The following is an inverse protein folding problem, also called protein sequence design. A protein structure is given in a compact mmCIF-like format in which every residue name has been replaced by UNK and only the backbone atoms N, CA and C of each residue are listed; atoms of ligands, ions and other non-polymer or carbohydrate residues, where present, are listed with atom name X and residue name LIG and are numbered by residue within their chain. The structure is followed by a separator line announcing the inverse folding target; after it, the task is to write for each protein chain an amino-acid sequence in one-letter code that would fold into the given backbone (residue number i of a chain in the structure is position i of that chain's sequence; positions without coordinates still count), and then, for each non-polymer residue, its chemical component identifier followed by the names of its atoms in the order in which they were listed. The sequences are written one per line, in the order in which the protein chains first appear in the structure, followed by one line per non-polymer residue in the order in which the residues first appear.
data_IF_255964674663
#
_entry.id   IF_255964674663
#
_cell.length_a   1.000
_cell.length_b   1.000
_cell.length_c   1.000
_cell.angle_alpha   90.00
_cell.angle_beta   90.00
_cell.angle_gamma   90.00
#
_symmetry.space_group_name_H-M   'P 1'
#
loop_
_entity.id
_entity.type
_entity.pdbx_description
1 polymer ?
#
# COMPACT_ATOMS: atom_id res chain seq x y z
N UNK A 1 -49.98 44.94 33.63
CA UNK A 1 -48.98 44.13 32.17
C UNK A 1 -48.09 43.86 32.85
N UNK A 2 -47.70 43.01 33.35
CA UNK A 2 -46.65 42.29 34.17
C UNK A 2 -46.32 40.62 34.15
N UNK A 3 -47.56 39.97 34.05
CA UNK A 3 -47.71 38.22 34.30
C UNK A 3 -47.30 37.54 32.59
N UNK A 4 -47.25 38.82 30.98
CA UNK A 4 -47.37 38.37 29.96
C UNK A 4 -45.38 37.78 29.68
N UNK A 5 -44.37 38.63 30.17
CA UNK A 5 -43.10 38.51 29.91
C UNK A 5 -42.34 37.44 31.32
N UNK A 6 -43.02 37.31 31.98
CA UNK A 6 -42.38 35.98 32.83
C UNK A 6 -43.11 34.59 32.13
N UNK A 7 -43.47 34.57 31.43
CA UNK A 7 -44.17 33.38 30.68
C UNK A 7 -43.32 32.75 29.80
N UNK A 8 -42.89 33.81 28.89
CA UNK A 8 -41.93 33.69 27.79
C UNK A 8 -40.51 33.44 28.19
N UNK A 9 -40.00 34.48 29.27
CA UNK A 9 -38.72 33.53 30.11
C UNK A 9 -38.51 32.73 30.37
N UNK A 10 -39.37 32.10 31.11
CA UNK A 10 -39.84 30.53 31.50
C UNK A 10 -39.44 29.45 30.74
N UNK A 11 -40.01 30.16 29.49
CA UNK A 11 -39.85 28.72 28.37
C UNK A 11 -38.74 29.28 27.77
N UNK A 12 -38.22 30.54 27.33
CA UNK A 12 -36.77 30.40 26.73
C UNK A 12 -35.80 29.24 27.75
N UNK A 13 -35.62 29.82 28.86
CA UNK A 13 -34.97 29.38 29.96
C UNK A 13 -35.07 27.36 29.64
N UNK A 14 -36.45 27.23 29.45
CA UNK A 14 -36.70 25.54 29.89
C UNK A 14 -36.19 25.54 28.36
N UNK A 15 -35.85 25.80 27.14
CA UNK A 15 -35.76 25.18 25.84
C UNK A 15 -34.05 25.56 25.60
N UNK A 16 -33.42 26.20 26.39
CA UNK A 16 -32.08 26.74 26.51
C UNK A 16 -31.58 25.42 27.23
N UNK A 17 -32.25 25.16 28.68
CA UNK A 17 -31.69 24.31 29.20
C UNK A 17 -32.00 22.67 28.92
N UNK A 18 -33.10 22.48 28.21
CA UNK A 18 -33.20 21.01 27.11
C UNK A 18 -32.18 21.07 26.04
N UNK A 19 -32.41 22.08 25.42
CA UNK A 19 -31.01 22.12 24.60
C UNK A 19 -29.51 21.98 24.78
N UNK A 20 -29.53 22.51 25.72
CA UNK A 20 -27.73 22.10 26.47
C UNK A 20 -27.67 21.05 27.31
N UNK A 21 -29.18 20.33 27.77
CA UNK A 21 -28.97 18.83 28.37
C UNK A 21 -28.72 17.42 27.01
N UNK A 22 -29.12 18.15 25.77
CA UNK A 22 -28.86 16.74 24.66
C UNK A 22 -28.06 17.52 23.49
N UNK A 23 -26.73 18.60 24.00
CA UNK A 23 -25.89 18.59 23.40
C UNK A 23 -24.41 17.86 24.77
N UNK A 24 -25.25 17.86 25.77
CA UNK A 24 -23.77 17.14 26.87
C UNK A 24 -24.11 15.94 26.91
N UNK A 25 -25.01 15.18 26.20
CA UNK A 25 -24.60 13.31 26.10
C UNK A 25 -23.22 13.57 25.06
N UNK A 26 -22.38 13.13 25.93
CA UNK A 26 -20.82 12.70 24.99
C UNK A 26 -21.43 11.73 24.56
N UNK A 27 -22.16 11.62 23.11
CA UNK A 27 -22.41 9.98 21.96
C UNK A 27 -20.69 9.26 22.91
N UNK A 28 -21.50 7.93 23.17
CA UNK A 28 -19.76 7.48 23.88
C UNK A 28 -19.31 7.03 22.84
N UNK A 29 -18.60 7.68 21.95
CA UNK A 29 -17.43 7.26 21.26
C UNK A 29 -16.94 6.03 21.60
N UNK A 30 -17.72 4.59 21.46
CA UNK A 30 -16.92 3.51 21.63
C UNK A 30 -15.74 3.81 21.45
N UNK A 31 -14.59 3.15 22.23
CA UNK A 31 -13.25 3.62 21.96
C UNK A 31 -12.93 2.47 20.83
N UNK A 32 -12.43 2.66 19.93
CA UNK A 32 -12.26 2.16 18.54
C UNK A 32 -11.22 0.59 18.75
N UNK A 33 -11.92 -0.11 18.45
CA UNK A 33 -10.98 -1.30 18.93
C UNK A 33 -10.16 -1.33 17.50
N UNK A 34 -9.11 -1.23 17.60
CA UNK A 34 -7.52 -1.69 17.02
C UNK A 34 -7.28 -2.73 17.38
N UNK A 35 -7.25 -3.77 18.13
CA UNK A 35 -6.67 -5.19 18.83
C UNK A 35 -5.94 -5.71 17.43
N UNK A 36 -6.55 -5.75 16.46
CA UNK A 36 -6.60 -7.13 15.94
C UNK A 36 -6.06 -6.50 14.26
N UNK A 37 -5.46 -6.83 13.41
CA UNK A 37 -5.46 -6.72 12.01
C UNK A 37 -6.46 -6.74 10.89
N UNK A 38 -7.26 -7.67 11.24
CA UNK A 38 -8.65 -6.79 10.73
C UNK A 38 -9.42 -5.46 10.92
N UNK A 39 -9.39 -5.39 12.40
CA UNK A 39 -9.77 -3.69 13.04
C UNK A 39 -9.53 -2.86 12.40
N UNK A 40 -7.77 -3.19 12.65
CA UNK A 40 -6.81 -1.78 12.06
C UNK A 40 -7.15 -1.93 10.88
N UNK A 41 -7.32 -2.64 9.78
CA UNK A 41 -7.33 -2.71 8.29
C UNK A 41 -8.86 -2.03 7.67
N UNK A 42 -9.79 -2.28 8.60
CA UNK A 42 -11.15 -1.57 8.39
C UNK A 42 -10.98 -0.27 8.67
N UNK A 43 -10.18 0.25 9.58
CA UNK A 43 -10.30 1.32 9.86
C UNK A 43 -9.22 1.96 9.27
N UNK A 44 -8.15 1.69 8.48
CA UNK A 44 -7.42 2.27 7.04
C UNK A 44 -8.40 2.24 6.22
N UNK A 45 -9.23 1.34 5.45
CA UNK A 45 -10.55 1.85 4.75
C UNK A 45 -11.24 2.75 5.03
N UNK A 46 -11.99 2.54 6.06
CA UNK A 46 -13.01 3.59 6.73
C UNK A 46 -12.77 4.91 6.25
N UNK A 47 -11.01 5.50 6.95
CA UNK A 47 -10.80 6.79 6.49
C UNK A 47 -10.66 7.37 5.14
N UNK A 48 -10.87 6.33 3.90
CA UNK A 48 -10.93 6.50 2.67
C UNK A 48 -12.54 6.84 2.16
N UNK A 49 -13.10 6.88 3.10
CA UNK A 49 -14.71 7.07 2.50
C UNK A 49 -15.18 8.35 2.44
N UNK A 50 -15.68 8.43 0.86
CA UNK A 50 -15.88 10.02 0.25
C UNK A 50 -14.81 10.67 0.05
N UNK A 51 -13.88 10.01 -0.12
CA UNK A 51 -12.27 10.89 -1.04
C UNK A 51 -12.61 10.87 -2.19
N UNK A 52 -12.42 12.12 -3.01
CA UNK A 52 -12.29 12.40 -4.67
C UNK A 52 -10.72 11.68 -5.00
N UNK A 53 -11.08 10.87 -6.08
CA UNK A 53 -9.74 10.14 -7.22
C UNK A 53 -9.93 11.30 -7.83
N UNK A 54 -8.59 11.78 -8.00
CA UNK A 54 -7.96 12.55 -8.89
C UNK A 54 -7.31 11.89 -10.16
N UNK A 55 -7.81 12.43 -11.18
CA UNK A 55 -7.20 11.69 -12.27
C UNK A 55 -5.36 11.41 -12.29
N UNK A 56 -5.07 10.44 -13.14
CA UNK A 56 -3.63 10.37 -12.79
C UNK A 56 -2.68 10.74 -11.61
N UNK A 57 -3.50 10.14 -10.75
CA UNK A 57 -2.78 10.53 -9.02
C UNK A 57 -2.19 9.37 -8.68
N UNK A 58 -0.86 9.75 -8.03
CA UNK A 58 -0.17 8.51 -7.62
C UNK A 58 -1.04 8.06 -6.57
N UNK A 59 -1.72 7.92 -5.67
CA UNK A 59 -2.66 7.32 -4.58
C UNK A 59 -4.22 7.05 -5.06
N UNK A 60 -4.23 7.73 -6.58
CA UNK A 60 -5.85 7.68 -6.89
C UNK A 60 -5.98 6.07 -6.33
N UNK A 61 -5.81 4.98 -7.11
CA UNK A 61 -6.03 3.52 -7.18
C UNK A 61 -6.35 3.09 -5.46
N UNK A 62 -5.48 3.70 -4.68
CA UNK A 62 -5.44 3.34 -3.11
C UNK A 62 -6.64 3.90 -2.82
N UNK A 63 -7.44 5.00 -2.98
CA UNK A 63 -8.36 5.57 -2.44
C UNK A 63 -9.69 4.22 -3.92
N UNK A 64 -9.42 4.62 -4.68
CA UNK A 64 -10.76 3.75 -5.32
C UNK A 64 -11.15 2.06 -4.91
N UNK A 65 -9.78 1.70 -5.03
CA UNK A 65 -9.84 0.29 -3.98
C UNK A 65 -10.71 0.71 -2.77
N UNK A 66 -10.29 1.31 -1.59
CA UNK A 66 -10.82 1.11 -0.44
C UNK A 66 -12.13 1.70 -0.11
N UNK A 67 -12.69 2.33 -1.36
CA UNK A 67 -13.97 3.15 -1.63
C UNK A 67 -15.19 2.30 -2.25
N UNK A 68 -14.83 1.15 -3.11
CA UNK A 68 -14.68 -0.30 -3.84
C UNK A 68 -15.23 -1.22 -2.56
N UNK A 69 -13.95 -1.20 -1.87
CA UNK A 69 -14.52 -2.08 -0.43
C UNK A 69 -15.92 -1.82 0.85
N UNK A 70 -15.87 -0.72 0.55
CA UNK A 70 -17.15 -0.05 1.69
C UNK A 70 -18.50 -0.21 0.76
N UNK A 71 -18.27 0.43 -0.57
CA UNK A 71 -19.68 -0.21 -1.56
C UNK A 71 -18.97 -0.28 -3.09
N UNK A 72 -19.24 -1.48 -2.92
CA UNK A 72 -19.10 -1.97 -4.75
C UNK A 72 -19.62 -1.54 -5.81
N UNK A 73 -20.69 -0.84 -5.66
CA UNK A 73 -21.05 -0.60 -6.66
C UNK A 73 -21.23 1.24 -6.79
N UNK A 74 -20.20 1.85 -6.14
CA UNK A 74 -19.67 3.19 -6.25
C UNK A 74 -19.47 3.59 -7.69
N UNK A 75 -20.21 3.96 -8.37
CA UNK A 75 -20.55 4.75 -9.56
C UNK A 75 -19.23 5.75 -9.95
N UNK A 76 -19.45 6.51 -8.98
CA UNK A 76 -18.44 7.48 -8.80
C UNK A 76 -16.92 6.93 -8.90
N UNK A 77 -16.89 5.93 -8.44
CA UNK A 77 -15.50 5.28 -8.79
C UNK A 77 -14.94 4.52 -9.68
N UNK A 78 -16.32 4.19 -10.12
CA UNK A 78 -16.18 3.35 -11.02
C UNK A 78 -16.00 4.11 -12.68
N UNK A 79 -16.45 5.33 -12.50
CA UNK A 79 -16.20 6.41 -13.48
C UNK A 79 -15.37 7.08 -13.63
N UNK A 80 -14.33 7.33 -11.83
CA UNK A 80 -13.05 8.02 -11.81
C UNK A 80 -11.70 7.12 -12.29
N UNK A 81 -12.21 5.63 -12.28
CA UNK A 81 -11.37 4.55 -12.58
C UNK A 81 -11.48 4.27 -14.33
N UNK A 82 -12.21 4.59 -14.63
CA UNK A 82 -12.18 4.65 -15.98
C UNK A 82 -11.84 5.41 -16.89
N UNK A 83 -12.11 6.83 -16.43
CA UNK A 83 -11.11 8.16 -17.04
C UNK A 83 -9.96 8.27 -16.25
N UNK A 84 -9.48 7.22 -15.56
CA UNK A 84 -8.22 7.76 -14.90
C UNK A 84 -6.68 8.39 -15.49
N UNK A 85 -6.91 8.09 -16.70
CA UNK A 85 -5.89 8.46 -17.91
C UNK A 85 -6.16 9.20 -18.95
N UNK A 86 -7.59 9.88 -18.70
CA UNK A 86 -7.68 10.93 -19.86
C UNK A 86 -7.31 12.19 -20.60
N UNK A 87 -6.52 12.51 -19.04
CA UNK A 87 -5.65 13.71 -19.19
C UNK A 87 -4.77 13.97 -19.02
N UNK A 88 -3.76 12.46 -19.38
CA UNK A 88 -2.45 11.97 -19.87
C UNK A 88 -2.67 12.54 -21.39
N UNK A 89 -1.55 13.25 -21.97
CA UNK A 89 -0.99 14.08 -22.71
C UNK A 89 -0.66 12.61 -24.03
N UNK A 90 -1.34 12.52 -25.37
CA UNK A 90 -1.01 11.65 -26.10
C UNK A 90 0.41 11.33 -26.56
N UNK A 91 1.23 10.36 -26.16
CA UNK A 91 2.99 9.92 -26.09
C UNK A 91 3.04 10.24 -24.99
N UNK A 92 2.17 10.52 -23.97
CA UNK A 92 3.15 10.37 -22.78
C UNK A 92 2.69 9.37 -21.94
N UNK A 93 3.22 9.16 -20.70
CA UNK A 93 2.64 7.46 -20.10
C UNK A 93 1.97 8.16 -19.07
N UNK A 94 1.01 7.39 -18.36
CA UNK A 94 0.42 7.78 -16.66
C UNK A 94 1.13 7.94 -15.66
N UNK A 95 1.03 8.06 -14.42
CA UNK A 95 1.57 7.74 -12.99
C UNK A 95 1.82 6.18 -13.14
N UNK A 96 2.96 6.27 -13.20
CA UNK A 96 3.61 4.33 -12.71
C UNK A 96 3.13 4.04 -11.40
N UNK A 97 3.25 4.47 -10.51
CA UNK A 97 2.34 4.45 -9.29
C UNK A 97 1.26 3.85 -8.96
N UNK A 98 0.40 4.49 -9.94
CA UNK A 98 -1.23 3.89 -10.08
C UNK A 98 -1.17 2.49 -10.52
N UNK A 99 -0.06 1.84 -11.83
CA UNK A 99 -0.45 0.91 -12.49
C UNK A 99 -0.97 0.06 -11.99
N UNK A 100 -0.34 -0.93 -10.67
CA UNK A 100 -0.70 -2.16 -10.09
C UNK A 100 -1.99 -1.29 -9.40
N UNK A 101 -1.84 -0.42 -8.60
CA UNK A 101 -3.50 -0.04 -7.69
C UNK A 101 -4.48 -0.17 -9.06
N UNK A 102 -4.64 0.23 -9.96
CA UNK A 102 -5.42 0.42 -11.57
C UNK A 102 -5.53 -1.26 -11.75
N UNK A 103 -4.93 -1.53 -12.01
CA UNK A 103 -4.62 -3.26 -12.15
C UNK A 103 -5.34 -4.39 -11.19
N UNK A 104 -5.00 -3.62 -9.65
CA UNK A 104 -6.18 -4.42 -8.85
C UNK A 104 -7.39 -3.75 -8.15
N UNK A 105 -8.09 -2.49 -8.63
CA UNK A 105 -9.23 -2.22 -9.29
C UNK A 105 -9.71 -3.38 -10.16
N UNK A 106 -9.11 -3.12 -11.19
CA UNK A 106 -10.01 -4.43 -12.58
C UNK A 106 -9.91 -5.95 -11.61
N UNK A 107 -8.87 -6.53 -11.58
CA UNK A 107 -8.74 -7.82 -10.68
C UNK A 107 -9.77 -8.15 -9.81
N UNK A 108 -10.38 -7.14 -8.76
CA UNK A 108 -11.13 -7.42 -7.79
C UNK A 108 -12.44 -6.84 -8.11
N UNK A 109 -12.94 -5.91 -9.02
CA UNK A 109 -13.89 -5.33 -9.72
C UNK A 109 -14.09 -5.33 -10.87
N UNK A 110 -13.83 -6.33 -11.59
CA UNK A 110 -13.58 -6.54 -13.09
C UNK A 110 -15.46 -6.60 -13.54
N UNK A 111 -16.32 -6.89 -12.53
CA UNK A 111 -17.91 -7.09 -13.22
C UNK A 111 -18.41 -5.70 -12.87
N UNK A 112 -17.82 -5.34 -12.08
CA UNK A 112 -18.25 -4.06 -11.87
C UNK A 112 -18.12 -2.21 -13.02
N UNK A 113 -17.31 -2.91 -13.91
CA UNK A 113 -17.06 -2.25 -14.95
C UNK A 113 -17.59 -2.87 -16.53
N UNK A 114 -18.42 -1.93 -17.18
CA UNK A 114 -19.34 -2.59 -18.78
C UNK A 114 -18.20 -2.63 -19.31
N UNK A 115 -18.23 -3.85 -20.03
CA UNK A 115 -16.88 -3.74 -21.64
C UNK A 115 -16.88 -2.42 -21.95
N UNK A 116 -17.34 -1.43 -22.45
CA UNK A 116 -17.36 -0.23 -23.07
C UNK A 116 -16.27 0.97 -21.80
N UNK A 117 -16.52 0.70 -20.68
CA UNK A 117 -15.59 0.79 -19.60
C UNK A 117 -14.43 0.76 -19.62
N UNK A 118 -14.35 -0.79 -19.46
CA UNK A 118 -12.86 -2.12 -19.52
C UNK A 118 -12.21 -1.40 -21.06
N UNK A 119 -12.92 -1.07 -21.97
CA UNK A 119 -12.26 -1.09 -23.55
C UNK A 119 -11.93 0.75 -23.43
N UNK A 120 -12.60 1.25 -22.83
CA UNK A 120 -11.58 3.01 -22.90
C UNK A 120 -10.92 3.05 -21.77
N UNK A 121 -10.50 2.48 -21.10
CA UNK A 121 -9.42 2.15 -19.88
C UNK A 121 -8.24 1.51 -20.75
N UNK A 122 -8.75 0.52 -21.21
CA UNK A 122 -7.69 -0.41 -21.84
C UNK A 122 -7.09 0.74 -22.77
N UNK A 123 -7.89 1.42 -24.28
CA UNK A 123 -7.01 2.45 -25.04
C UNK A 123 -6.13 2.87 -24.71
N UNK A 124 -6.40 3.48 -23.78
CA UNK A 124 -5.34 4.57 -22.59
C UNK A 124 -4.04 3.73 -22.21
N UNK A 125 -4.04 2.77 -21.54
CA UNK A 125 -3.21 1.48 -21.19
C UNK A 125 -2.20 1.22 -22.57
N UNK A 126 -2.86 0.56 -23.59
CA UNK A 126 -2.17 0.36 -24.59
C UNK A 126 -1.32 1.62 -25.16
N UNK A 127 -1.23 3.04 -24.90
CA UNK A 127 -0.15 3.94 -25.62
C UNK A 127 0.96 4.12 -24.62
N UNK A 128 0.91 3.60 -23.46
CA UNK A 128 1.70 3.35 -22.89
C UNK A 128 3.26 2.96 -22.87
N UNK A 129 4.16 3.61 -23.09
CA UNK A 129 5.81 2.77 -23.95
C UNK A 129 6.56 2.54 -22.95
N UNK A 130 6.15 2.37 -21.48
CA UNK A 130 6.51 2.15 -20.15
C UNK A 130 6.20 0.96 -19.65
N UNK A 131 5.50 0.37 -19.63
CA UNK A 131 4.79 -0.46 -18.98
C UNK A 131 5.85 -1.67 -18.82
N UNK A 132 7.26 -2.29 -19.73
CA UNK A 132 7.86 -2.96 -19.41
C UNK A 132 9.07 -2.32 -18.92
N UNK A 133 9.43 -0.74 -18.54
CA UNK A 133 10.15 0.06 -18.33
C UNK A 133 10.63 -0.40 -16.79
N UNK A 134 12.27 -0.18 -16.59
CA UNK A 134 12.70 -0.84 -15.88
C UNK A 134 12.68 0.68 -15.08
N UNK A 135 13.29 1.52 -15.14
CA UNK A 135 13.98 2.31 -14.35
C UNK A 135 14.73 2.33 -13.10
N UNK A 136 14.32 2.74 -11.33
CA UNK A 136 14.28 2.24 -11.05
C UNK A 136 13.99 0.90 -9.88
N UNK A 137 14.43 0.62 -9.42
CA UNK A 137 13.73 -1.20 -8.73
C UNK A 137 12.62 -1.18 -8.95
N UNK A 138 11.99 -0.35 -7.95
CA UNK A 138 10.08 0.01 -7.35
C UNK A 138 9.48 0.26 -8.85
N UNK A 139 10.12 0.87 -9.68
CA UNK A 139 9.46 1.16 -10.76
C UNK A 139 9.07 0.19 -11.68
N UNK A 140 10.32 -1.11 -11.92
CA UNK A 140 10.30 -2.00 -12.32
C UNK A 140 9.63 -3.24 -12.36
N UNK A 141 9.41 -3.38 -10.41
CA UNK A 141 8.57 -4.02 -9.83
C UNK A 141 6.55 -3.45 -10.28
N UNK A 142 6.93 -2.42 -9.90
CA UNK A 142 4.99 -1.65 -10.12
C UNK A 142 4.49 -1.76 -12.16
N UNK A 143 5.60 -2.01 -12.55
CA UNK A 143 5.67 -1.99 -13.83
C UNK A 143 5.03 -2.76 -14.81
N UNK A 144 6.10 -4.12 -13.94
CA UNK A 144 5.99 -5.32 -14.49
C UNK A 144 4.43 -6.34 -13.71
N UNK A 145 4.58 -6.04 -12.64
CA UNK A 145 3.03 -6.25 -11.79
C UNK A 145 1.80 -6.40 -12.68
N UNK A 146 1.82 -4.82 -13.23
CA UNK A 146 0.91 -4.29 -13.81
C UNK A 146 0.84 -5.01 -14.88
N UNK A 147 1.59 -4.72 -16.15
CA UNK A 147 2.04 -5.35 -17.53
C UNK A 147 1.49 -6.70 -17.47
N UNK A 148 1.71 -7.68 -16.29
CA UNK A 148 1.08 -9.14 -16.43
C UNK A 148 -0.01 -9.00 -15.98
N UNK A 149 -0.69 -8.54 -15.37
CA UNK A 149 -2.03 -8.29 -15.14
C UNK A 149 -3.02 -7.64 -15.91
N UNK A 150 -2.76 -6.85 -16.73
CA UNK A 150 -3.12 -6.20 -17.89
C UNK A 150 -3.23 -7.41 -19.52
N UNK A 151 -2.18 -8.02 -19.44
CA UNK A 151 -2.13 -9.16 -20.42
C UNK A 151 -3.17 -9.86 -20.18
N UNK A 152 -3.15 -10.78 -18.73
CA UNK A 152 -4.25 -11.50 -17.97
C UNK A 152 -5.48 -11.09 -18.39
N UNK A 153 -5.67 -9.81 -18.24
CA UNK A 153 -7.48 -9.51 -17.77
C UNK A 153 -7.68 -9.15 -19.50
N UNK A 154 -6.96 -9.07 -20.41
CA UNK A 154 -7.49 -9.09 -21.90
C UNK A 154 -6.44 -9.74 -22.84
N UNK A 155 -6.63 -11.03 -22.67
CA UNK A 155 -5.48 -12.08 -23.58
C UNK A 155 -5.13 -12.18 -24.61
N UNK A 156 -6.61 -11.76 -25.83
CA UNK A 156 -6.31 -11.64 -27.02
C UNK A 156 -5.84 -10.51 -27.66
N UNK A 157 -5.66 -9.20 -26.96
CA UNK A 157 -5.60 -7.98 -27.27
C UNK A 157 -4.20 -8.05 -27.78
N UNK A 158 -4.40 -6.85 -29.02
CA UNK A 158 -2.97 -6.16 -29.81
C UNK A 158 -3.02 -5.22 -29.25
N UNK A 159 -1.31 -4.32 -29.59
CA UNK A 159 -0.80 -3.56 -30.12
C UNK A 159 -1.41 -2.61 -28.43
N UNK A 160 -0.18 -3.19 -27.58
CA UNK A 160 0.12 -2.67 -26.50
C UNK A 160 1.21 -2.05 -26.18
N UNK A 161 1.85 -1.62 -25.70
CA UNK A 161 3.46 -0.57 -26.01
C UNK A 161 3.50 0.36 -27.11
N UNK A 162 2.14 0.90 -27.37
CA UNK A 162 2.39 1.68 -28.67
C UNK A 162 2.33 0.90 -30.23
N UNK A 163 1.67 -0.42 -30.17
CA UNK A 163 1.16 -1.05 -31.33
C UNK A 163 2.21 -2.06 -31.00
N UNK A 164 2.94 -2.65 -30.66
CA UNK A 164 4.42 -3.22 -30.38
C UNK A 164 4.05 -4.44 -30.02
N UNK A 165 3.47 -4.67 -29.02
CA UNK A 165 3.33 -6.39 -28.81
C UNK A 165 1.34 -6.77 -28.14
N UNK A 166 1.83 -7.61 -28.37
CA UNK A 166 0.30 -8.64 -28.08
C UNK A 166 0.41 -8.94 -26.57
N UNK A 167 -0.99 -9.32 -26.25
CA UNK A 167 -1.13 -9.49 -24.49
C UNK A 167 0.47 -10.65 -24.12
N UNK A 168 -0.25 -11.56 -25.06
CA UNK A 168 0.69 -13.05 -25.21
C UNK A 168 2.25 -12.37 -24.89
N UNK A 169 2.67 -11.76 -25.61
CA UNK A 169 4.12 -11.13 -25.44
C UNK A 169 3.76 -10.18 -24.17
N UNK A 170 3.53 -9.44 -24.02
CA UNK A 170 3.59 -8.35 -22.71
C UNK A 170 3.71 -9.63 -21.65
N UNK A 171 2.85 -10.14 -21.76
CA UNK A 171 2.45 -11.55 -20.39
C UNK A 171 3.88 -12.37 -20.11
N UNK A 172 4.34 -12.88 -21.35
CA UNK A 172 5.18 -13.64 -21.28
C UNK A 172 6.56 -12.92 -20.72
N UNK A 173 6.86 -11.60 -21.30
CA UNK A 173 7.61 -10.80 -21.02
C UNK A 173 7.91 -10.52 -20.10
N UNK A 174 6.55 -9.89 -19.19
CA UNK A 174 6.55 -9.52 -17.71
C UNK A 174 6.92 -10.81 -16.87
N UNK A 175 6.01 -11.74 -16.79
CA UNK A 175 6.35 -12.75 -16.12
C UNK A 175 7.81 -13.27 -15.75
N UNK A 176 8.25 -13.39 -17.22
CA UNK A 176 10.06 -13.67 -16.91
C UNK A 176 10.69 -12.39 -16.37
N UNK A 177 9.98 -11.44 -16.16
CA UNK A 177 11.10 -10.47 -15.59
C UNK A 177 10.72 -10.54 -13.98
N UNK A 178 9.18 -10.87 -13.49
CA UNK A 178 9.00 -10.38 -12.51
C UNK A 178 9.07 -11.62 -11.46
N UNK A 179 9.12 -12.87 -12.20
CA UNK A 179 9.72 -14.46 -11.70
C UNK A 179 11.27 -13.94 -11.62
N UNK A 180 12.31 -13.45 -12.35
CA UNK A 180 13.60 -13.19 -12.69
C UNK A 180 13.95 -12.49 -10.86
N UNK A 181 12.63 -11.08 -10.70
CA UNK A 181 13.27 -10.21 -9.69
C UNK A 181 12.83 -11.20 -8.09
N UNK A 182 11.68 -11.83 -8.53
CA UNK A 182 11.19 -12.52 -7.30
C UNK A 182 12.46 -14.07 -6.66
N UNK A 183 12.81 -14.22 -7.92
CA UNK A 183 13.93 -15.22 -7.32
C UNK A 183 14.99 -14.43 -6.72
N UNK A 184 15.59 -12.98 -7.32
CA UNK A 184 16.58 -12.82 -6.70
C UNK A 184 16.76 -11.75 -5.40
N UNK A 185 15.65 -12.13 -5.08
CA UNK A 185 15.14 -11.39 -3.37
C UNK A 185 16.51 -12.44 -2.17
N UNK A 186 15.61 -14.04 -3.13
CA UNK A 186 16.39 -15.17 -2.56
C UNK A 186 17.64 -15.22 -2.67
N UNK A 187 18.70 -14.81 -3.73
CA UNK A 187 19.67 -14.82 -4.17
C UNK A 187 20.55 -13.89 -3.28
N UNK A 188 20.04 -12.98 -3.51
CA UNK A 188 20.80 -11.63 -3.25
C UNK A 188 20.16 -10.69 -2.43
N UNK A 189 18.99 -10.26 -2.28
CA UNK A 189 18.43 -9.32 -1.23
C UNK A 189 17.80 -7.96 -2.85
N UNK A 190 17.58 -7.19 -2.86
CA UNK A 190 16.80 -5.79 -3.27
C UNK A 190 17.83 -4.18 -2.55
N UNK A 191 17.79 -3.63 -4.08
CA UNK A 191 18.61 -2.35 -4.15
C UNK A 191 17.87 -1.26 -3.28
N UNK A 192 17.00 -1.49 -2.96
CA UNK A 192 15.82 -0.72 -1.89
C UNK A 192 15.13 -0.92 -0.63
N UNK A 193 16.43 -1.86 -0.30
CA UNK A 193 16.65 -2.71 1.15
C UNK A 193 16.29 -2.02 2.31
N UNK A 194 14.69 -2.54 2.83
CA UNK A 194 14.18 -1.87 4.23
C UNK A 194 14.21 -0.42 4.21
N UNK A 195 14.03 0.16 2.90
CA UNK A 195 13.61 1.30 2.86
C UNK A 195 12.28 1.78 3.75
N UNK A 196 12.79 2.70 4.24
CA UNK A 196 11.09 3.44 4.99
C UNK A 196 10.61 3.65 4.08
N UNK A 197 10.66 4.40 2.95
CA UNK A 197 9.94 5.16 1.63
C UNK A 197 9.91 4.15 0.40
N UNK A 198 10.73 2.89 0.48
CA UNK A 198 10.07 2.00 -0.95
C UNK A 198 9.63 1.01 -0.50
N UNK A 199 10.38 0.66 0.82
CA UNK A 199 9.56 -1.17 1.00
C UNK A 199 7.79 -1.15 1.34
N UNK A 200 7.19 -0.23 1.63
CA UNK A 200 5.44 -0.09 1.12
C UNK A 200 5.58 -0.16 -0.39
N UNK A 201 6.19 0.43 -1.11
CA UNK A 201 6.29 0.59 -2.45
C UNK A 201 6.46 -0.90 -3.17
N UNK A 202 7.35 -1.59 -2.55
CA UNK A 202 7.44 -2.91 -3.20
C UNK A 202 6.30 -3.88 -2.67
N UNK A 203 6.10 -3.84 -1.97
CA UNK A 203 5.06 -4.70 -0.88
C UNK A 203 3.72 -4.54 -2.07
N UNK A 204 2.60 -3.73 -2.22
CA UNK A 204 1.80 -3.23 -2.76
C UNK A 204 1.87 -4.50 -4.60
N UNK A 205 2.66 -4.00 -5.01
CA UNK A 205 2.56 -5.01 -6.57
C UNK A 205 2.96 -5.95 -6.32
N UNK A 206 3.10 -6.74 -5.65
CA UNK A 206 2.75 -8.19 -4.97
C UNK A 206 1.86 -8.59 -4.53
N UNK A 207 1.14 -8.10 -3.23
CA UNK A 207 0.13 -8.28 -2.98
C UNK A 207 -1.11 -8.03 -4.31
N UNK A 208 -1.04 -7.61 -5.44
CA UNK A 208 -1.89 -7.22 -5.90
C UNK A 208 -1.66 -8.30 -7.12
N UNK A 209 -0.19 -9.07 -7.03
CA UNK A 209 -0.50 -10.41 -7.89
C UNK A 209 -0.42 -11.56 -7.10
N UNK A 210 -0.52 -11.74 -5.74
CA UNK A 210 -0.91 -12.50 -5.02
C UNK A 210 -2.79 -12.81 -5.15
N UNK A 211 -2.99 -11.73 -4.81
CA UNK A 211 -4.77 -11.70 -4.81
C UNK A 211 -4.97 -11.63 -6.42
N UNK A 212 -4.46 -11.21 -7.81
CA UNK A 212 -5.21 -11.23 -9.03
C UNK A 212 -4.67 -11.91 -9.61
N UNK A 213 -3.43 -12.92 -9.61
CA UNK A 213 -2.71 -13.26 -10.65
C UNK A 213 -3.67 -14.99 -10.81
N UNK A 214 -3.64 -15.28 -11.92
CA UNK A 214 -4.86 -16.81 -11.93
C UNK A 214 -3.30 -17.35 -12.47
N UNK A 215 -1.87 -17.57 -12.69
CA UNK A 215 -1.14 -18.30 -12.87
C UNK A 215 -0.74 -19.01 -11.36
N UNK A 216 -0.76 -20.07 -10.73
CA UNK A 216 -0.47 -20.64 -9.52
C UNK A 216 1.29 -20.15 -9.46
N UNK A 217 1.90 -20.38 -10.51
CA UNK A 217 3.59 -20.27 -10.08
C UNK A 217 3.73 -18.43 -9.76
N UNK A 218 2.93 -17.70 -10.56
CA UNK A 218 2.81 -16.10 -10.38
C UNK A 218 2.67 -16.14 -8.93
N UNK A 219 1.68 -16.79 -8.43
CA UNK A 219 0.57 -16.15 -7.61
C UNK A 219 1.79 -16.64 -6.33
N UNK A 220 2.43 -17.80 -6.53
CA UNK A 220 3.57 -18.60 -4.88
C UNK A 220 4.59 -17.92 -5.51
N UNK A 221 4.88 -17.26 -6.22
CA UNK A 221 6.06 -16.34 -6.37
C UNK A 221 6.22 -15.14 -5.64
N UNK A 222 4.69 -14.46 -5.89
CA UNK A 222 4.33 -12.80 -5.61
C UNK A 222 4.26 -13.29 -3.35
N UNK A 223 3.69 -14.37 -3.40
CA UNK A 223 3.40 -15.17 -1.87
C UNK A 223 4.71 -15.15 -1.02
N UNK A 224 5.93 -15.87 -1.59
CA UNK A 224 7.14 -15.97 -1.32
C UNK A 224 7.65 -14.30 -1.41
N UNK A 225 7.59 -13.53 -2.48
CA UNK A 225 8.18 -12.37 -2.24
C UNK A 225 7.50 -11.29 -1.29
N UNK A 226 6.63 -11.28 -0.97
CA UNK A 226 5.88 -11.06 0.50
C UNK A 226 6.03 -11.58 1.67
N UNK A 227 6.56 -12.90 2.03
CA UNK A 227 7.50 -13.27 3.21
C UNK A 227 8.73 -13.12 3.15
N UNK A 228 9.41 -13.21 1.73
CA UNK A 228 10.72 -12.19 1.82
C UNK A 228 10.75 -11.13 2.69
N UNK A 229 10.32 -9.70 2.50
CA UNK A 229 10.23 -8.44 2.46
C UNK A 229 9.62 -8.52 3.94
N UNK A 230 8.83 -9.18 4.59
CA UNK A 230 8.21 -9.13 5.61
C UNK A 230 8.53 -9.76 6.73
N UNK A 231 9.36 -10.38 6.48
CA UNK A 231 10.15 -12.05 7.27
C UNK A 231 11.40 -10.90 7.30
N UNK A 232 11.83 -10.04 6.25
CA UNK A 232 13.39 -9.60 5.94
C UNK A 232 12.88 -7.85 7.31
N UNK A 233 11.88 -7.13 7.05
CA UNK A 233 11.22 -5.91 8.09
C UNK A 233 10.82 -6.68 9.59
N UNK A 234 10.32 -7.92 10.09
CA UNK A 234 9.93 -8.26 11.25
C UNK A 234 11.55 -8.56 12.19
N UNK A 235 12.35 -9.18 10.88
CA UNK A 235 13.99 -9.25 11.64
C UNK A 235 14.78 -8.28 12.26
N UNK A 236 14.04 -6.95 11.37
CA UNK A 236 14.89 -5.66 11.74
C UNK A 236 13.74 -4.69 12.42
N UNK A 237 13.07 -5.26 12.85
CA UNK A 237 11.98 -4.05 13.60
C UNK A 237 12.12 -4.51 14.95
N UNK A 238 11.62 -3.12 15.51
CA UNK A 238 12.46 -2.46 17.01
C UNK A 238 11.19 -1.60 17.09
N UNK A 239 10.11 -1.75 17.94
CA UNK A 239 9.24 -0.71 18.65
C UNK A 239 9.11 0.14 17.67
N UNK A 240 8.46 -0.50 16.09
CA UNK A 240 7.69 0.45 15.23
C UNK A 240 8.82 1.14 14.52
N UNK A 241 9.63 0.96 14.41
CA UNK A 241 11.19 1.28 13.55
C UNK A 241 11.76 0.33 13.17
N UNK A 242 12.64 0.53 12.07
CA UNK A 242 12.95 -0.37 11.01
C UNK A 242 14.28 -0.07 11.68
N UNK A 243 15.37 -0.62 11.61
CA UNK A 243 16.98 -1.22 12.53
C UNK A 243 17.36 -0.82 11.39
N UNK A 244 18.64 0.33 11.55
CA UNK A 244 19.47 0.78 9.89
C UNK A 244 20.55 -0.14 10.26
N UNK A 245 21.81 -0.09 9.09
CA UNK A 245 21.31 0.89 8.22
C UNK A 245 20.10 0.13 7.24
N UNK A 246 19.42 1.44 6.60
CA UNK A 246 18.31 1.11 5.40
C UNK A 246 18.93 1.49 4.15
N UNK A 247 18.65 1.39 2.73
CA UNK A 247 18.86 2.12 1.85
C UNK A 247 17.77 3.38 1.10
N UNK A 248 18.49 4.24 0.51
CA UNK A 248 17.83 4.85 -0.23
C UNK A 248 16.52 5.68 0.91
N UNK A 249 17.28 6.11 2.11
CA UNK A 249 15.71 6.53 2.67
C UNK A 249 16.09 8.16 2.39
N UNK A 250 14.99 8.22 3.29
CA UNK A 250 14.56 10.24 3.45
C UNK A 250 15.06 10.28 5.26
N UNK A 251 15.82 11.27 5.03
CA UNK A 251 16.17 11.50 6.46
C UNK A 251 15.49 11.72 7.41
N UNK A 252 13.95 12.24 7.26
CA UNK A 252 12.95 13.03 7.64
C UNK A 252 11.89 11.73 7.84
N UNK A 253 11.99 10.50 7.36
CA UNK A 253 11.42 9.21 7.18
C UNK A 253 11.99 7.78 8.34
N UNK A 254 13.02 8.33 8.86
CA UNK A 254 13.82 7.11 9.62
C UNK A 254 13.98 7.54 11.32
N UNK A 255 12.56 8.92 11.37
CA UNK A 255 12.24 9.39 12.68
C UNK A 255 12.04 8.05 13.51
N UNK A 256 12.27 8.34 14.78
CA UNK A 256 11.11 7.59 16.10
C UNK A 256 9.83 7.48 16.04
N UNK A 257 8.86 6.46 16.12
CA UNK A 257 7.61 7.33 15.87
C UNK A 257 6.84 8.31 17.45
N UNK A 258 8.12 8.26 18.02
CA UNK A 258 7.43 9.14 19.53
C UNK A 258 7.62 10.91 18.58
N UNK A 259 8.39 11.11 17.20
CA UNK A 259 7.98 11.96 16.73
C UNK A 259 6.67 12.02 15.66
N UNK A 260 6.38 11.27 15.68
CA UNK A 260 4.81 11.29 15.19
C UNK A 260 4.32 12.50 15.09
N UNK A 261 4.39 13.79 13.73
CA UNK A 261 3.75 14.95 13.57
C UNK A 261 2.70 14.34 12.63
N UNK A 262 1.13 14.45 12.90
CA UNK A 262 0.34 14.63 11.94
C UNK A 262 0.86 15.03 10.32
N UNK A 263 1.02 14.20 9.36
CA UNK A 263 1.28 14.66 8.14
C UNK A 263 2.47 14.59 7.38
N UNK A 264 3.15 13.98 8.53
CA UNK A 264 4.60 13.40 7.94
C UNK A 264 4.67 12.07 7.19
N UNK A 265 5.33 11.77 6.21
CA UNK A 265 5.41 10.81 5.70
C UNK A 265 5.97 9.59 6.18
N UNK A 266 5.47 8.65 7.12
CA UNK A 266 5.52 7.45 7.48
C UNK A 266 5.25 5.91 6.91
N UNK A 267 5.33 5.55 5.80
CA UNK A 267 4.59 4.65 4.76
C UNK A 267 5.27 3.20 5.30
N UNK A 268 5.97 3.24 5.89
CA UNK A 268 7.03 1.69 6.66
C UNK A 268 6.65 1.87 7.89
N UNK A 269 6.32 2.54 9.02
CA UNK A 269 5.41 2.55 10.29
C UNK A 269 4.08 2.39 9.88
N UNK A 270 3.15 2.35 9.39
CA UNK A 270 1.98 2.64 9.19
C UNK A 270 2.11 1.04 8.82
N UNK A 271 2.48 0.45 7.84
CA UNK A 271 2.75 -1.01 7.65
C UNK A 271 2.65 -1.88 9.25
N UNK A 272 4.04 -1.38 9.70
CA UNK A 272 4.12 -1.91 11.31
C UNK A 272 3.13 -2.29 12.04
N UNK A 273 2.56 -1.12 12.06
CA UNK A 273 1.63 -0.94 13.08
C UNK A 273 0.16 -1.72 12.59
N UNK A 274 -0.39 -1.58 10.89
CA UNK A 274 -0.95 -2.86 10.71
C UNK A 274 -0.73 -4.55 11.00
N UNK A 275 0.59 -4.43 11.08
CA UNK A 275 0.43 -5.81 10.76
C UNK A 275 1.13 -5.93 12.81
N UNK A 276 1.50 -5.52 13.41
CA UNK A 276 2.18 -5.64 14.79
C UNK A 276 2.04 -4.43 15.89
N UNK A 277 0.77 -3.49 15.70
CA UNK A 277 0.50 -2.71 16.60
C UNK A 277 0.76 -2.85 17.89
N UNK A 278 0.33 -4.57 18.33
CA UNK A 278 1.48 -4.39 20.11
C UNK A 278 2.82 -4.34 20.26
N UNK A 279 4.03 -4.41 19.02
CA UNK A 279 5.55 -4.33 19.13
C UNK A 279 5.63 -3.01 18.68
N UNK A 280 4.90 -2.16 19.35
CA UNK A 280 5.27 -0.74 19.06
C UNK A 280 4.16 0.12 20.19
N UNK A 281 5.48 1.26 20.25
CA UNK A 281 4.42 2.50 21.68
C UNK A 281 3.42 2.92 20.97
N UNK A 282 3.35 3.38 19.98
CA UNK A 282 2.08 4.29 19.40
C UNK A 282 1.02 3.65 18.55
N UNK A 283 -0.21 4.99 18.42
CA UNK A 283 -1.54 4.80 17.13
C UNK A 283 -1.48 5.37 16.67
N UNK A 284 -1.64 5.16 15.42
CA UNK A 284 -1.70 6.88 14.43
C UNK A 284 -3.34 6.99 14.18
N UNK A 285 -3.60 8.52 14.96
CA UNK A 285 -4.82 9.53 14.26
C UNK A 285 -5.46 9.57 13.63
N UNK A 286 -4.86 9.04 11.97
CA UNK A 286 -5.50 8.83 11.00
C UNK A 286 -4.19 8.85 10.51
N UNK A 287 -4.57 8.17 9.13
CA UNK A 287 -3.30 7.74 7.87
C UNK A 287 -3.05 8.87 7.25
N UNK A 288 -1.79 9.49 6.98
CA UNK A 288 -1.38 10.14 6.29
C UNK A 288 -1.68 10.18 4.46
N UNK A 289 -1.91 11.15 4.16
CA UNK A 289 -2.65 11.24 2.69
C UNK A 289 -2.15 11.37 1.46
N UNK A 290 -0.33 11.46 2.10
CA UNK A 290 0.87 10.90 1.12
C UNK A 290 1.22 10.04 0.75
N UNK A 291 2.57 9.17 1.43
CA UNK A 291 3.12 7.58 1.26
C UNK A 291 2.06 7.05 2.49
N UNK A 292 1.69 7.26 3.13
CA UNK A 292 0.53 6.36 3.81
C UNK A 292 -0.14 5.67 3.26
N UNK A 293 -0.98 5.92 1.77
CA UNK A 293 -1.58 5.57 1.13
C UNK A 293 -1.56 3.93 1.13
N UNK A 294 0.11 4.06 1.25
CA UNK A 294 0.74 2.43 0.57
C UNK A 294 0.09 1.39 1.62
N UNK A 295 -0.56 1.91 3.28
CA UNK A 295 -1.04 0.60 3.72
C UNK A 295 -2.45 0.42 3.95
N UNK A 296 -3.11 0.87 2.95
CA UNK A 296 -4.71 0.75 2.11
C UNK A 296 -4.45 -0.05 1.52
N UNK A 297 -3.85 -0.35 0.50
CA UNK A 297 -3.49 -1.57 -0.03
C UNK A 297 -2.81 -2.56 0.65
N UNK A 298 -2.11 -2.84 1.68
CA UNK A 298 -1.69 -3.99 2.82
C UNK A 298 -2.96 -4.36 3.66
N UNK A 299 -3.69 -3.40 3.56
CA UNK A 299 -4.74 -3.62 4.51
C UNK A 299 -6.13 -4.49 3.29
N UNK A 300 -6.41 -3.53 2.14
CA UNK A 300 -7.22 -4.65 1.18
C UNK A 300 -6.80 -6.05 0.89
N UNK A 301 -5.73 -6.51 0.84
CA UNK A 301 -4.90 -7.75 0.69
C UNK A 301 -5.67 -8.70 1.36
N UNK A 302 -5.52 -9.82 0.59
CA UNK A 302 -5.78 -11.08 1.32
C UNK A 302 -4.60 -11.98 1.96
N UNK A 303 -3.30 -11.50 1.77
CA UNK A 303 -2.32 -11.83 2.67
C UNK A 303 -2.11 -10.96 3.98
N UNK A 304 -1.68 -12.37 4.52
CA UNK A 304 -1.20 -11.91 6.41
C UNK A 304 0.40 -12.43 6.53
N UNK A 305 1.06 -11.91 7.33
CA UNK A 305 2.16 -12.38 7.60
C UNK A 305 2.08 -13.83 8.63
N UNK A 306 2.74 -14.69 8.18
CA UNK A 306 2.58 -16.07 9.19
C UNK A 306 3.04 -15.52 10.27
N UNK A 307 2.36 -16.60 11.48
CA UNK A 307 3.06 -16.24 12.50
C UNK A 307 3.85 -15.81 13.15
N UNK A 308 4.86 -17.50 12.63
CA UNK A 308 6.50 -17.22 13.19
C UNK A 308 7.47 -15.59 12.31
N UNK A 309 6.42 -15.31 11.78
CA UNK A 309 7.27 -13.79 10.96
C UNK A 309 5.93 -12.42 12.18
N UNK A 310 5.35 -13.26 12.45
CA UNK A 310 4.82 -11.93 13.86
C UNK A 310 5.40 -12.01 15.26
N UNK A 311 5.71 -13.58 15.38
CA UNK A 311 6.97 -13.80 16.45
C UNK A 311 8.13 -12.67 16.56
N UNK A 312 8.10 -12.79 15.43
CA UNK A 312 9.83 -12.44 15.46
C UNK A 312 9.85 -10.89 15.13
N UNK A 313 8.60 -10.22 14.88
CA UNK A 313 8.67 -8.77 14.78
C UNK A 313 8.09 -8.43 15.82
N UNK A 314 7.39 -8.86 17.18
CA UNK A 314 7.26 -8.66 18.44
C UNK A 314 8.31 -9.13 19.14
N UNK A 315 9.83 -9.62 18.93
CA UNK A 315 11.02 -10.20 20.32
C UNK A 315 10.30 -11.27 20.50
N UNK A 316 9.40 -12.36 20.71
CA UNK A 316 9.15 -13.56 21.18
C UNK A 316 10.11 -14.17 20.43
N UNK A 317 11.40 -14.25 20.38
CA UNK A 317 13.20 -14.74 20.57
C UNK A 317 13.96 -14.78 21.30
N UNK A 318 14.47 -15.49 21.62
CA UNK A 318 15.88 -15.44 22.21
C UNK A 318 16.25 -14.09 21.52
N UNK A 319 17.25 -13.16 22.19
CA UNK A 319 18.82 -12.53 21.28
C UNK A 319 19.26 -12.87 20.62
N UNK A 320 19.59 -12.40 19.47
CA UNK A 320 19.95 -12.42 17.93
C UNK A 320 21.42 -11.36 17.98
N UNK A 321 21.68 -11.78 16.82
CA UNK A 321 22.44 -11.31 15.72
C UNK A 321 21.92 -11.74 14.12
N UNK A 322 22.36 -10.86 13.11
CA UNK A 322 21.93 -10.74 12.10
C UNK A 322 23.31 -10.20 11.26
N UNK A 323 23.45 -10.89 10.57
CA UNK A 323 24.43 -10.01 9.29
C UNK A 323 23.69 -10.13 8.04
N UNK A 324 23.77 -9.30 7.25
CA UNK A 324 22.96 -9.65 5.73
C UNK A 324 23.54 -8.70 5.32
N UNK A 325 23.89 -9.14 3.67
CA UNK A 325 24.13 -8.02 2.66
C UNK A 325 22.84 -7.59 1.85
N UNK A 326 22.38 -6.51 1.32
CA UNK A 326 21.52 -6.26 0.03
C UNK A 326 22.79 -6.25 -1.19
N UNK A 327 21.95 -6.44 -2.29
CA UNK A 327 22.45 -6.42 -3.46
C UNK A 327 22.34 -4.66 -4.27
N UNK A 328 22.95 -4.29 -4.89
CA UNK A 328 23.40 -2.98 -5.79
C UNK A 328 21.82 -2.73 -6.63
N UNK A 329 21.69 -2.02 -7.43
CA UNK A 329 20.70 -1.71 -8.51
C UNK A 329 21.44 -2.59 -9.30
N UNK A 330 20.04 -3.26 -9.97
CA UNK A 330 20.43 -4.38 -11.61
C UNK A 330 18.96 -4.38 -12.48
N UNK A 331 19.40 -4.41 -13.15
CA UNK A 331 17.46 -5.06 -14.25
C UNK A 331 17.08 -6.42 -13.90
N UNK A 332 16.25 -6.19 -13.49
CA UNK A 332 15.46 -7.61 -12.78
C UNK A 332 16.12 -8.74 -12.53
N UNK A 333 16.57 -8.01 -11.67
CA UNK A 333 17.28 -8.59 -10.59
C UNK A 333 18.87 -9.18 -10.74
N UNK A 334 18.92 -8.91 -11.99
CA UNK A 334 20.66 -8.65 -11.83
C UNK A 334 21.67 -8.13 -11.08
N UNK A 335 21.27 -7.41 -10.28
CA UNK A 335 22.48 -6.62 -8.84
C UNK A 335 23.46 -7.05 -8.66
N UNK A 336 24.48 -6.84 -8.41
CA UNK A 336 25.37 -7.48 -7.28
C UNK A 336 25.26 -7.37 -6.20
N UNK A 337 25.48 -8.61 -5.46
CA UNK A 337 25.11 -8.80 -4.50
C UNK A 337 26.10 -7.63 -3.12
N UNK A 338 26.31 -7.47 -1.99
CA UNK A 338 27.21 -6.88 -1.29
C UNK A 338 27.28 -5.11 -1.54
N UNK A 339 26.24 -4.03 -1.82
CA UNK A 339 26.21 -2.70 -2.05
C UNK A 339 26.16 -2.61 -0.43
N UNK A 340 25.15 -2.89 0.42
CA UNK A 340 24.72 -2.91 1.65
C UNK A 340 25.05 -3.62 2.56
N UNK A 341 26.54 -3.85 3.74
CA UNK A 341 26.19 -4.94 4.85
C UNK A 341 25.78 -4.57 5.77
N UNK A 342 24.89 -5.09 6.85
CA UNK A 342 24.55 -5.08 7.75
C UNK A 342 24.87 -6.02 8.71
N UNK A 343 24.79 -5.66 10.41
CA UNK A 343 25.21 -6.35 11.37
C UNK A 343 23.93 -5.76 12.16
N UNK A 344 23.16 -6.57 12.62
CA UNK A 344 22.40 -5.66 13.47
C UNK A 344 22.13 -7.06 14.74
N UNK A 345 22.17 -6.40 15.94
CA UNK A 345 22.15 -6.88 16.94
C UNK A 345 20.46 -6.54 17.93
N UNK A 346 19.81 -7.59 18.23
CA UNK A 346 18.46 -7.38 18.77
C UNK A 346 18.38 -7.88 20.18
N UNK A 347 17.50 -7.46 21.72
CA UNK A 347 17.34 -8.21 22.67
C UNK A 347 15.42 -7.71 23.18
N UNK A 348 15.67 -7.36 23.74
CA UNK A 348 14.09 -7.05 24.67
C UNK A 348 14.16 -5.44 24.97
N UNK A 349 15.51 -4.85 25.27
CA UNK A 349 15.37 -3.76 25.76
C UNK A 349 16.01 -2.76 25.07
N UNK A 350 16.60 -3.19 23.88
CA UNK A 350 17.57 -2.46 22.63
C UNK A 350 17.94 -3.17 21.47
N UNK A 351 17.82 -2.18 20.32
CA UNK A 351 18.38 -3.20 19.08
C UNK A 351 18.99 -1.80 18.46
N UNK A 352 20.57 -2.35 18.08
CA UNK A 352 21.53 -1.84 17.05
C UNK A 352 21.90 -2.02 15.81
N UNK A 353 21.93 -1.32 14.86
CA UNK A 353 22.59 -1.80 13.94
C UNK A 353 23.97 -1.13 13.40
N UNK A 354 24.66 -1.64 12.82
CA UNK A 354 25.73 -1.13 11.92
C UNK A 354 26.47 -1.78 10.38
N UNK A 355 26.74 -1.07 9.51
CA UNK A 355 26.90 -1.75 8.35
C UNK A 355 28.18 -0.61 7.24
#
# INVERSE_FOLDING_TARGET
MTNQNQWIRRRIAALLACGLIVSLLPGRTVAQDLSTVKTRAAWVIEQRRGESINPNAKFGAAIALARLELNPNDAEVIDRITHFYDNVPAGSNGQQFSYPGVAWVLGKYWEKFTPAQRDHLKARLKDFSDLLGHGTENHAIMKGAAAYLFAQYWPDETGWVRGTMTSAQLGEKARKQMIATMRSLYDKGYAENLSHNYLPVHLYPYYVLYDCATDPEMKAAADAALHFHVANMAANHFEGVTIPPTQRDYPETTWNTYTYEPGSRHAGHLIHWLYWADAQNWTPAEIDRGDGNYVVYAALSNWRPPVAIGSLARGETVPYELTASAAGFGFWGTGTPADVLRYVYRDKLYAMGSG
#
